data_IF_833792567643
#
_entry.id   IF_833792567643
#
_cell.length_a   1.000
_cell.length_b   1.000
_cell.length_c   1.000
_cell.angle_alpha   90.00
_cell.angle_beta   90.00
_cell.angle_gamma   90.00
#
_symmetry.space_group_name_H-M   'P 1'
#
loop_
_entity.id
_entity.type
_entity.pdbx_description
1 polymer ?
#
# COMPACT_ATOMS: atom_id res chain seq x y z
N UNK A 1 -43.11 5.23 12.44
CA UNK A 1 -42.59 5.96 11.63
C UNK A 1 -40.70 6.10 12.49
N UNK A 2 -40.77 6.36 13.46
CA UNK A 2 -39.53 6.77 13.82
C UNK A 2 -38.88 5.30 14.57
N UNK A 3 -39.37 4.17 14.49
CA UNK A 3 -38.39 3.51 14.64
C UNK A 3 -37.81 3.18 13.43
N UNK A 4 -38.80 3.08 12.42
CA UNK A 4 -38.10 2.79 10.97
C UNK A 4 -36.92 4.01 10.56
N UNK A 5 -37.04 5.35 10.76
CA UNK A 5 -35.77 6.02 10.64
C UNK A 5 -34.72 6.07 11.13
N UNK A 6 -35.04 5.18 12.37
CA UNK A 6 -33.75 5.43 13.20
C UNK A 6 -32.88 3.61 13.17
N UNK A 7 -33.68 2.89 12.15
CA UNK A 7 -32.92 1.22 11.90
C UNK A 7 -32.25 1.88 10.32
N UNK A 8 -33.06 3.06 9.47
CA UNK A 8 -32.47 3.02 8.32
C UNK A 8 -31.72 4.15 8.65
N UNK A 9 -30.89 4.65 9.91
CA UNK A 9 -29.99 5.36 10.37
C UNK A 9 -29.11 5.05 10.23
N UNK A 10 -29.62 3.58 11.52
CA UNK A 10 -28.44 2.42 11.78
C UNK A 10 -27.49 1.32 10.51
N UNK A 11 -28.95 1.32 9.72
CA UNK A 11 -28.22 0.62 8.05
C UNK A 11 -27.25 1.33 7.21
N UNK A 12 -27.75 2.64 7.14
CA UNK A 12 -26.58 3.78 6.44
C UNK A 12 -25.48 4.18 7.23
N UNK A 13 -25.30 3.66 8.49
CA UNK A 13 -24.23 3.96 9.23
C UNK A 13 -23.03 2.90 9.50
N UNK A 14 -23.45 1.74 9.50
CA UNK A 14 -22.90 0.44 8.97
C UNK A 14 -22.44 0.27 7.60
N UNK A 15 -22.92 0.53 6.82
CA UNK A 15 -22.47 0.27 5.15
C UNK A 15 -21.40 1.86 5.34
N UNK A 16 -21.65 2.73 6.15
CA UNK A 16 -20.01 3.60 5.77
C UNK A 16 -18.92 2.99 6.24
N UNK A 17 -18.96 2.42 7.05
CA UNK A 17 -17.80 1.55 7.95
C UNK A 17 -17.20 0.59 7.56
N UNK A 18 -17.77 0.31 6.73
CA UNK A 18 -17.25 -1.33 5.51
C UNK A 18 -16.70 -0.73 4.48
N UNK A 19 -16.88 0.20 4.19
CA UNK A 19 -16.33 1.14 2.77
C UNK A 19 -14.54 1.52 3.10
N UNK A 20 -14.05 1.49 4.08
CA UNK A 20 -13.37 2.10 4.43
C UNK A 20 -11.59 0.92 4.73
N UNK A 21 -12.23 -0.65 4.28
CA UNK A 21 -10.96 -1.35 3.88
C UNK A 21 -10.49 -0.89 2.56
N UNK A 22 -9.29 -0.43 2.41
CA UNK A 22 -8.54 -0.65 1.57
C UNK A 22 -7.67 -1.87 0.85
N UNK A 23 -7.97 -2.84 0.31
CA UNK A 23 -7.35 -4.14 -0.17
C UNK A 23 -5.75 -3.84 -0.33
N UNK A 24 -5.65 -3.44 0.54
CA UNK A 24 -3.54 -3.29 -0.14
C UNK A 24 -2.45 -4.94 0.24
N UNK A 25 -1.83 -4.87 -1.14
CA UNK A 25 -1.53 -5.99 -1.82
C UNK A 25 -0.18 -6.50 -0.44
N UNK A 26 -0.78 -7.86 0.36
CA UNK A 26 0.09 -8.41 1.18
C UNK A 26 -0.22 -7.55 2.34
N UNK A 27 -0.89 -6.36 2.93
CA UNK A 27 -1.05 -5.86 4.65
C UNK A 27 -2.30 -6.86 5.08
N UNK A 28 -2.06 -6.31 6.19
CA UNK A 28 -3.06 -6.32 7.46
C UNK A 28 -3.63 -5.35 7.48
N UNK A 29 -5.18 -5.47 7.57
CA UNK A 29 -6.15 -4.47 7.58
C UNK A 29 -6.15 -3.91 9.19
N UNK A 30 -5.11 -2.67 9.20
CA UNK A 30 -5.08 -2.43 11.05
C UNK A 30 -5.69 -1.16 10.94
N UNK A 31 -5.99 -0.43 12.02
CA UNK A 31 -5.88 1.35 12.24
C UNK A 31 -4.76 1.80 12.06
N UNK A 32 -3.67 0.91 12.26
CA UNK A 32 -2.62 1.93 12.47
C UNK A 32 -1.55 0.74 12.30
N UNK A 33 -0.58 1.11 11.37
CA UNK A 33 0.43 0.11 10.59
C UNK A 33 2.07 0.86 10.76
N UNK A 34 2.66 0.49 11.40
CA UNK A 34 4.10 1.03 11.83
C UNK A 34 5.09 -0.18 11.04
N UNK A 35 6.08 0.71 9.82
CA UNK A 35 6.77 -0.09 9.21
C UNK A 35 6.52 -1.52 9.29
N UNK A 36 5.02 -2.24 8.21
CA UNK A 36 5.54 -3.22 7.85
C UNK A 36 5.69 -3.63 6.53
N UNK A 37 6.59 -4.68 6.18
CA UNK A 37 7.45 -4.73 5.00
C UNK A 37 6.96 -5.96 4.79
N UNK A 38 6.37 -5.88 4.03
CA UNK A 38 5.45 -6.91 2.63
C UNK A 38 6.36 -7.15 1.12
N UNK A 39 6.44 -8.33 0.95
CA UNK A 39 7.43 -9.19 -0.67
C UNK A 39 6.49 -9.03 -1.17
N UNK A 40 6.88 -9.27 -2.10
CA UNK A 40 6.27 -9.89 -3.66
C UNK A 40 6.62 -11.53 -4.13
N UNK A 41 5.76 -12.54 -3.97
CA UNK A 41 6.23 -13.86 -3.56
C UNK A 41 6.91 -14.28 -5.20
N UNK A 42 6.50 -13.66 -6.04
CA UNK A 42 8.07 -13.87 -7.50
C UNK A 42 9.18 -13.44 -6.99
N UNK A 43 9.91 -14.20 -7.19
CA UNK A 43 12.06 -14.18 -7.15
C UNK A 43 12.58 -14.75 -8.49
N UNK A 44 13.28 -13.84 -9.04
CA UNK A 44 14.17 -14.62 -9.63
C UNK A 44 15.66 -15.33 -9.76
N UNK A 45 15.93 -16.02 -9.34
CA UNK A 45 17.37 -16.23 -8.60
C UNK A 45 18.40 -16.11 -9.85
N UNK A 46 17.54 -15.89 -11.10
CA UNK A 46 18.89 -15.69 -12.37
C UNK A 46 19.35 -14.51 -12.15
N UNK A 47 18.84 -13.50 -11.48
CA UNK A 47 19.25 -11.72 -11.23
C UNK A 47 19.76 -12.04 -9.97
N UNK A 48 21.15 -11.36 -9.76
CA UNK A 48 21.64 -10.82 -8.55
C UNK A 48 20.99 -9.83 -8.39
N UNK A 49 20.50 -9.32 -7.19
CA UNK A 49 20.36 -8.22 -6.18
C UNK A 49 21.75 -7.10 -6.05
N UNK A 50 22.67 -6.32 -6.84
CA UNK A 50 23.09 -5.60 -6.67
C UNK A 50 22.82 -4.42 -6.80
N UNK A 51 21.82 -4.03 -7.13
CA UNK A 51 21.47 -2.95 -7.40
C UNK A 51 20.13 -2.21 -6.77
N UNK A 52 19.83 -1.42 -6.07
CA UNK A 52 18.13 -0.96 -4.86
C UNK A 52 17.84 0.05 -5.62
N UNK A 53 16.84 0.17 -6.17
CA UNK A 53 15.68 1.31 -6.65
C UNK A 53 14.37 1.14 -5.68
N UNK A 54 14.21 2.73 -4.87
CA UNK A 54 12.99 2.95 -4.41
C UNK A 54 11.67 4.26 -5.08
N UNK A 55 10.70 3.83 -5.02
CA UNK A 55 9.50 4.78 -5.45
C UNK A 55 8.37 4.84 -4.23
N UNK A 56 7.86 6.27 -4.32
CA UNK A 56 7.15 6.04 -2.92
C UNK A 56 5.98 6.93 -3.36
N UNK A 57 5.05 6.65 -2.66
CA UNK A 57 3.85 7.03 -2.55
C UNK A 57 3.37 7.40 -1.49
N UNK A 58 2.42 8.74 -1.31
CA UNK A 58 1.76 9.19 0.03
C UNK A 58 0.44 9.68 -0.33
N UNK A 59 -0.59 9.12 0.79
CA UNK A 59 -1.79 9.79 0.77
C UNK A 59 -2.11 10.14 2.12
N UNK A 60 -2.93 11.50 2.10
CA UNK A 60 -2.95 12.34 3.13
C UNK A 60 -4.08 12.48 3.23
N UNK A 61 -5.28 12.26 4.25
CA UNK A 61 -6.75 11.89 4.20
C UNK A 61 -7.54 11.52 2.70
N UNK A 62 -7.63 12.34 1.90
CA UNK A 62 -8.28 12.51 -0.10
C UNK A 62 -7.04 12.65 -0.88
N UNK A 63 -6.52 13.25 -0.11
CA UNK A 63 -5.20 13.71 -1.62
C UNK A 63 -3.79 12.56 -1.73
N UNK A 64 -3.99 11.91 -2.76
CA UNK A 64 -3.28 10.78 -3.39
C UNK A 64 -1.57 11.43 -3.79
N UNK A 65 -0.66 11.63 -3.89
CA UNK A 65 0.62 12.27 -4.01
C UNK A 65 1.55 10.76 -4.66
N UNK A 66 2.58 11.18 -5.49
CA UNK A 66 3.56 9.88 -5.82
C UNK A 66 3.29 8.86 -6.75
N UNK A 67 3.89 8.09 -6.95
CA UNK A 67 4.26 7.16 -7.58
C UNK A 67 5.32 6.13 -7.32
N UNK A 68 4.40 5.43 -6.33
CA UNK A 68 5.22 3.95 -6.04
C UNK A 68 5.14 2.97 -7.26
N UNK A 69 5.38 2.29 -8.49
CA UNK A 69 5.17 2.15 -9.45
C UNK A 69 7.25 0.91 -9.46
N UNK A 70 6.59 0.04 -9.62
CA UNK A 70 7.89 -1.08 -9.47
C UNK A 70 8.70 -0.25 -10.74
N UNK A 71 7.92 0.25 -12.02
CA UNK A 71 9.04 0.69 -13.06
C UNK A 71 9.56 2.02 -12.83
N UNK A 72 9.31 3.00 -11.51
CA UNK A 72 9.75 4.20 -11.04
C UNK A 72 11.02 3.33 -9.92
N UNK A 73 10.77 2.64 -9.48
CA UNK A 73 11.76 2.30 -8.57
C UNK A 73 13.01 1.57 -9.33
N UNK A 74 12.61 1.06 -10.62
CA UNK A 74 13.69 0.37 -11.57
C UNK A 74 14.39 1.78 -12.22
N UNK A 75 13.43 2.04 -12.53
CA UNK A 75 14.31 3.41 -13.19
C UNK A 75 14.94 4.12 -12.31
N UNK A 76 14.50 4.75 -10.87
CA UNK A 76 15.70 5.75 -9.92
C UNK A 76 16.43 4.29 -9.44
N UNK A 77 16.86 3.21 -9.17
CA UNK A 77 17.82 2.09 -9.01
C UNK A 77 18.61 1.67 -10.30
N UNK A 78 18.15 2.51 -11.43
CA UNK A 78 19.06 1.97 -12.92
C UNK A 78 18.75 0.58 -13.04
N UNK A 79 17.97 -0.45 -12.35
CA UNK A 79 17.92 -1.64 -12.75
C UNK A 79 17.08 -1.80 -13.79
N UNK A 80 17.69 -3.11 -14.45
CA UNK A 80 16.86 -3.72 -15.73
C UNK A 80 16.69 -4.96 -15.32
N UNK A 81 17.13 -5.83 -14.56
CA UNK A 81 15.99 -7.04 -14.54
C UNK A 81 15.80 -7.04 -12.91
N UNK A 82 15.14 -7.42 -12.48
CA UNK A 82 14.52 -7.57 -11.01
C UNK A 82 14.19 -8.57 -10.39
N UNK A 83 15.15 -9.00 -9.52
CA UNK A 83 15.13 -10.16 -8.13
C UNK A 83 14.09 -10.42 -8.00
N UNK A 84 13.43 -9.33 -6.86
CA UNK A 84 12.28 -9.06 -6.27
C UNK A 84 12.01 -7.57 -5.53
N UNK A 85 10.73 -7.71 -4.84
CA UNK A 85 9.89 -6.25 -4.86
C UNK A 85 9.51 -6.44 -3.34
N UNK A 86 10.14 -5.16 -2.40
CA UNK A 86 9.36 -5.63 -1.44
C UNK A 86 8.86 -4.11 -1.02
N UNK A 87 7.97 -3.89 -0.02
CA UNK A 87 6.93 -2.96 0.12
C UNK A 87 6.99 -2.47 1.76
N UNK A 88 7.46 -1.37 1.37
CA UNK A 88 7.05 -0.94 3.07
C UNK A 88 5.55 -0.51 3.36
N UNK A 89 5.49 0.05 4.36
CA UNK A 89 3.63 0.53 4.32
C UNK A 89 3.76 0.85 5.75
N UNK A 90 3.20 2.09 5.84
CA UNK A 90 2.68 3.19 6.59
C UNK A 90 1.50 3.25 6.79
N UNK A 91 0.41 3.65 7.63
CA UNK A 91 -0.75 3.77 7.60
C UNK A 91 -1.07 4.38 9.37
N UNK A 92 -1.21 5.58 9.03
CA UNK A 92 -1.55 5.91 10.64
C UNK A 92 -3.64 6.66 10.59
N UNK A 93 -4.15 5.94 11.40
CA UNK A 93 -5.60 6.26 11.53
C UNK A 93 -6.80 6.51 9.91
N UNK A 94 -5.95 6.11 9.10
CA UNK A 94 -6.57 6.13 7.71
C UNK A 94 -6.27 7.92 7.21
N UNK A 95 -5.98 9.00 7.91
CA UNK A 95 -5.78 9.72 7.92
C UNK A 95 -4.11 10.08 7.20
N UNK A 96 -2.92 9.35 7.12
CA UNK A 96 -1.87 9.58 6.40
C UNK A 96 -1.33 7.77 6.12
N UNK A 97 -0.85 7.81 4.91
CA UNK A 97 -0.69 6.26 4.06
C UNK A 97 0.63 6.70 3.56
N UNK A 98 1.34 6.03 3.95
CA UNK A 98 2.49 6.31 2.88
C UNK A 98 2.93 4.57 2.02
N UNK A 99 3.26 4.44 0.89
CA UNK A 99 4.02 3.41 0.55
C UNK A 99 5.44 3.11 -0.15
N UNK A 100 6.20 2.55 0.18
CA UNK A 100 7.51 2.45 -0.19
C UNK A 100 7.73 1.54 -1.09
N UNK A 101 7.91 1.63 -2.58
CA UNK A 101 7.98 0.07 -3.21
C UNK A 101 9.82 -0.17 -3.09
N UNK A 102 10.70 -0.77 -2.66
CA UNK A 102 12.06 -1.72 -2.94
C UNK A 102 12.11 -2.47 -3.90
N UNK A 103 12.60 -2.14 -4.98
CA UNK A 103 13.31 -3.15 -6.05
C UNK A 103 14.67 -3.54 -6.36
N UNK A 104 14.86 -4.64 -5.82
CA UNK A 104 16.05 -5.33 -5.93
C UNK A 104 16.72 -6.01 -7.39
N UNK A 105 17.76 -5.58 -7.82
CA UNK A 105 17.72 -6.53 -9.57
C UNK A 105 19.56 -5.99 -9.67
N UNK A 106 19.41 -6.33 -10.97
CA UNK A 106 20.56 -5.79 -11.57
C UNK A 106 20.54 -4.76 -13.23
#
# INVERSE_FOLDING_TARGET
MKKLLVLGAMFACTTFITGCCIPMKGTSTAAITIDHIASDPVIDNNVRPVKRGEAKATAILMFNTGDASIGTAMRNGGITKVHHVDYDVKNILFLYNEILTIVYGE
#
